data_IF_528250158092
#
_entry.id   IF_528250158092
#
_cell.length_a   1.000
_cell.length_b   1.000
_cell.length_c   1.000
_cell.angle_alpha   90.00
_cell.angle_beta   90.00
_cell.angle_gamma   90.00
#
_symmetry.space_group_name_H-M   'P 1'
#
loop_
_entity.id
_entity.type
_entity.pdbx_description
1 polymer ?
#
# COMPACT_ATOMS: atom_id res chain seq x y z
N UNK A 1 20.81 -11.40 9.37
CA UNK A 1 20.60 -10.27 8.12
C UNK A 1 20.10 -9.37 9.06
N UNK A 2 20.50 -8.49 9.64
CA UNK A 2 19.46 -7.25 10.15
C UNK A 2 18.77 -7.00 8.92
N UNK A 3 17.34 -7.02 9.18
CA UNK A 3 16.47 -5.96 8.48
C UNK A 3 15.85 -5.58 9.56
N UNK A 4 15.80 -3.83 9.25
CA UNK A 4 14.97 -2.51 9.46
C UNK A 4 13.27 -2.82 8.82
N UNK A 5 12.54 -2.69 9.64
CA UNK A 5 11.03 -2.77 8.97
C UNK A 5 10.25 -1.47 9.33
N UNK A 6 10.48 -1.16 8.08
CA UNK A 6 9.02 -0.07 8.59
C UNK A 6 7.64 0.01 8.55
N UNK A 7 6.57 0.33 9.05
CA UNK A 7 5.46 -0.07 9.30
C UNK A 7 4.79 1.48 8.81
N UNK A 8 3.91 1.67 7.99
CA UNK A 8 3.03 2.58 8.12
C UNK A 8 1.61 2.33 7.87
N UNK A 9 0.52 2.83 8.32
CA UNK A 9 -1.31 2.43 8.30
C UNK A 9 -1.56 3.64 8.39
N UNK A 10 -2.50 4.36 7.07
CA UNK A 10 -3.31 5.42 7.62
C UNK A 10 -4.80 5.13 8.49
N UNK A 11 -4.28 6.45 9.40
CA UNK A 11 -5.54 6.37 10.83
C UNK A 11 -6.05 7.77 10.56
N UNK A 12 -7.93 7.65 10.78
CA UNK A 12 -8.59 8.73 10.70
C UNK A 12 -8.17 8.94 12.55
N UNK A 13 -7.75 10.23 12.89
CA UNK A 13 -7.89 10.88 14.53
C UNK A 13 -8.21 12.03 14.07
N UNK A 14 -8.50 12.48 15.41
CA UNK A 14 -9.11 14.04 15.90
C UNK A 14 -8.18 14.89 16.10
N UNK A 15 -7.94 15.57 15.62
CA UNK A 15 -7.23 17.02 15.70
C UNK A 15 -6.75 17.45 16.67
N UNK A 16 -6.05 17.42 16.91
CA UNK A 16 -5.88 18.35 18.64
C UNK A 16 -6.18 19.47 19.21
N UNK A 17 -6.56 19.92 17.93
CA UNK A 17 -7.39 21.72 18.25
C UNK A 17 -9.03 22.16 17.97
N UNK A 18 -9.59 20.24 17.25
CA UNK A 18 -10.59 20.26 16.29
C UNK A 18 -11.82 19.09 17.01
N UNK A 19 -12.53 19.24 16.48
CA UNK A 19 -13.28 17.86 16.80
C UNK A 19 -13.98 17.48 15.52
N UNK A 20 -13.02 18.01 14.64
CA UNK A 20 -12.68 17.16 12.99
C UNK A 20 -11.82 15.79 13.04
N UNK A 21 -11.61 14.87 12.47
CA UNK A 21 -11.18 13.89 12.13
C UNK A 21 -9.75 14.41 10.87
N UNK A 22 -9.03 14.04 11.21
CA UNK A 22 -7.51 14.32 10.27
C UNK A 22 -7.01 12.69 9.88
N UNK A 23 -6.95 12.71 8.99
CA UNK A 23 -6.21 11.65 8.17
C UNK A 23 -4.62 11.63 8.87
N UNK A 24 -4.51 10.77 9.09
CA UNK A 24 -2.90 10.37 10.18
C UNK A 24 -2.47 9.11 9.47
N UNK A 25 -0.79 9.26 9.39
CA UNK A 25 -0.21 7.98 8.93
C UNK A 25 1.23 8.09 10.17
N UNK A 26 0.75 7.12 11.37
CA UNK A 26 2.11 6.57 11.87
C UNK A 26 2.81 6.25 11.21
N UNK A 27 4.16 6.31 11.32
CA UNK A 27 5.54 5.71 10.64
C UNK A 27 6.16 5.44 11.70
N UNK A 28 6.44 3.61 11.95
CA UNK A 28 7.04 2.96 12.68
C UNK A 28 8.03 2.34 12.29
N UNK A 29 9.00 1.93 13.17
CA UNK A 29 10.26 1.68 12.53
C UNK A 29 10.81 0.42 13.80
N UNK A 30 10.79 -0.92 12.84
CA UNK A 30 11.24 -1.80 14.36
C UNK A 30 12.52 -2.43 13.63
N UNK A 31 13.25 -3.07 14.59
CA UNK A 31 14.55 -3.23 14.57
C UNK A 31 14.80 -4.17 16.19
N UNK A 32 15.46 -5.38 15.86
CA UNK A 32 15.99 -6.37 16.95
C UNK A 32 15.09 -6.06 18.36
N UNK A 33 13.76 -6.40 18.14
CA UNK A 33 12.69 -6.65 19.00
C UNK A 33 12.26 -5.14 19.56
N UNK A 34 12.83 -3.94 19.20
CA UNK A 34 12.52 -2.56 19.59
C UNK A 34 11.81 -1.87 18.72
N UNK A 35 11.34 -0.65 18.92
CA UNK A 35 10.25 -0.37 17.85
C UNK A 35 10.00 1.25 18.57
N UNK A 36 9.55 2.06 17.57
CA UNK A 36 10.10 3.36 17.74
C UNK A 36 9.20 4.33 16.38
N UNK A 37 8.43 5.08 17.45
CA UNK A 37 7.60 5.96 16.03
C UNK A 37 8.79 7.01 15.71
N UNK A 38 8.38 7.35 14.39
CA UNK A 38 9.38 8.22 13.41
C UNK A 38 8.53 9.58 13.60
N UNK A 39 7.04 8.76 13.05
CA UNK A 39 6.54 10.44 12.82
C UNK A 39 4.90 9.80 12.47
N UNK A 40 4.19 11.26 12.53
CA UNK A 40 2.86 10.79 12.39
C UNK A 40 2.95 12.13 11.42
N UNK A 41 2.85 12.23 10.42
CA UNK A 41 2.32 12.58 9.04
C UNK A 41 1.09 13.14 8.84
N UNK A 42 0.21 14.65 9.23
CA UNK A 42 -1.49 14.35 9.04
C UNK A 42 -1.36 14.84 7.02
N UNK A 43 -2.60 14.21 6.29
CA UNK A 43 -2.37 14.03 5.47
C UNK A 43 -3.61 14.80 4.49
N UNK A 44 -3.86 15.67 3.99
CA UNK A 44 -4.97 16.03 3.62
C UNK A 44 -6.03 15.06 2.98
N UNK A 45 -5.50 14.22 2.13
CA UNK A 45 -6.66 13.04 1.77
C UNK A 45 -5.98 11.72 2.29
N UNK A 46 -6.63 10.68 2.38
CA UNK A 46 -6.05 9.02 2.81
C UNK A 46 -5.80 8.39 2.36
N UNK A 47 -5.69 9.13 0.34
CA UNK A 47 -5.19 8.20 -0.68
C UNK A 47 -3.65 7.55 -0.18
N UNK A 48 -4.05 6.57 -1.05
CA UNK A 48 -2.33 5.64 -1.41
C UNK A 48 -1.13 6.52 -1.78
N UNK A 49 -1.81 7.41 -3.03
CA UNK A 49 -0.61 8.43 -3.19
C UNK A 49 -0.30 9.41 -1.84
N UNK A 50 -1.00 9.93 -1.54
CA UNK A 50 -0.77 10.97 -0.60
C UNK A 50 -0.04 10.00 0.52
N UNK A 51 -0.07 8.72 1.24
CA UNK A 51 0.27 8.15 2.26
C UNK A 51 1.98 7.60 1.50
N UNK A 52 2.55 7.27 0.14
CA UNK A 52 2.79 6.81 -0.79
C UNK A 52 3.97 8.07 -1.00
N UNK A 53 3.47 9.23 -0.84
CA UNK A 53 4.39 10.65 -0.68
C UNK A 53 4.94 11.41 0.52
N UNK A 54 3.94 10.90 1.76
CA UNK A 54 4.45 11.35 3.42
C UNK A 54 5.38 10.33 3.33
N UNK A 55 5.43 9.06 2.99
CA UNK A 55 6.48 7.85 3.26
C UNK A 55 7.68 8.43 2.59
N UNK A 56 7.79 8.67 1.38
CA UNK A 56 9.27 8.95 0.63
C UNK A 56 9.48 10.41 0.94
N UNK A 57 8.63 11.19 1.23
CA UNK A 57 9.70 12.56 1.93
C UNK A 57 9.77 12.44 3.30
N UNK A 58 9.54 11.87 4.13
CA UNK A 58 9.74 11.85 5.83
C UNK A 58 10.49 10.80 6.42
N UNK A 59 9.85 9.76 6.26
CA UNK A 59 10.44 8.35 6.82
C UNK A 59 11.45 8.09 5.16
N UNK A 60 11.54 8.04 4.35
CA UNK A 60 12.87 7.54 3.67
C UNK A 60 14.00 8.45 3.72
N UNK A 61 13.80 9.83 3.95
CA UNK A 61 14.41 11.05 4.18
C UNK A 61 15.54 11.02 5.42
N UNK A 62 14.99 10.68 6.13
CA UNK A 62 15.48 10.16 7.80
C UNK A 62 16.01 8.85 7.79
N UNK A 63 15.47 7.92 7.06
CA UNK A 63 16.74 6.57 6.88
C UNK A 63 17.86 6.80 6.56
N UNK A 64 17.68 7.08 5.08
CA UNK A 64 18.96 7.32 4.39
C UNK A 64 19.70 8.19 5.37
N UNK A 65 19.84 9.11 5.90
CA UNK A 65 20.46 10.18 6.97
C UNK A 65 21.07 9.11 7.73
N UNK A 66 20.01 8.56 8.69
CA UNK A 66 20.44 7.37 9.66
C UNK A 66 21.20 6.28 9.25
N UNK A 67 21.15 6.19 8.07
CA UNK A 67 22.01 4.89 7.59
C UNK A 67 23.15 5.02 6.85
N UNK A 68 23.11 6.67 6.09
CA UNK A 68 24.31 7.08 5.32
C UNK A 68 24.56 6.02 3.74
N UNK A 69 23.35 5.56 3.67
CA UNK A 69 22.90 4.69 2.26
C UNK A 69 21.64 5.10 2.34
N UNK A 70 21.74 4.83 0.60
CA UNK A 70 20.55 4.89 -0.28
C UNK A 70 19.40 3.62 -0.32
N UNK A 71 18.33 3.84 0.33
CA UNK A 71 17.71 2.92 0.59
C UNK A 71 16.90 2.95 -1.19
N UNK A 72 17.21 1.41 -1.52
CA UNK A 72 15.91 1.05 -2.93
C UNK A 72 14.91 1.25 -2.26
N UNK A 73 13.90 1.89 -3.07
CA UNK A 73 12.92 2.70 -2.64
C UNK A 73 11.65 1.02 -3.09
N UNK A 74 11.33 0.30 -1.84
CA UNK A 74 10.35 -0.36 -2.14
C UNK A 74 9.11 0.17 -2.23
N UNK A 75 8.70 -0.38 -2.82
CA UNK A 75 6.73 -0.30 -3.17
C UNK A 75 6.41 -1.24 -1.96
N UNK A 76 5.09 -0.47 -1.48
CA UNK A 76 4.72 -1.34 -0.53
C UNK A 76 4.13 -2.49 -1.05
N UNK A 77 3.94 -3.84 -0.07
CA UNK A 77 3.99 -5.00 -0.50
C UNK A 77 2.27 -5.06 -1.66
N UNK A 78 1.79 -4.18 -1.41
CA UNK A 78 -0.05 -3.95 -2.12
C UNK A 78 0.41 -3.60 -2.89
N UNK A 79 1.27 -2.44 -3.07
CA UNK A 79 1.92 -1.74 -4.25
C UNK A 79 2.82 -2.34 -5.25
N UNK A 80 3.34 -3.15 -4.82
CA UNK A 80 3.87 -4.00 -5.55
C UNK A 80 3.06 -4.70 -6.46
N UNK A 81 2.09 -5.68 -5.69
CA UNK A 81 0.89 -6.45 -6.35
C UNK A 81 0.30 -6.04 -7.44
N UNK A 82 -0.10 -4.72 -6.75
CA UNK A 82 -0.88 -3.87 -7.82
C UNK A 82 -0.77 -3.21 -8.96
N UNK A 83 0.87 -2.74 -9.16
CA UNK A 83 1.87 -2.89 -10.46
C UNK A 83 2.30 -3.89 -11.11
N UNK A 84 2.51 -5.33 -10.21
CA UNK A 84 2.73 -6.04 -11.02
C UNK A 84 1.17 -6.81 -12.16
N UNK A 85 0.19 -6.36 -10.69
CA UNK A 85 -1.11 -7.13 -11.84
C UNK A 85 -1.32 -5.89 -12.38
N UNK A 86 -1.21 -4.82 -12.46
CA UNK A 86 -1.71 -3.75 -13.68
C UNK A 86 -0.65 -3.87 -14.93
N UNK A 87 0.11 -4.61 -14.59
CA UNK A 87 1.32 -4.64 -15.81
C UNK A 87 1.17 -6.13 -16.64
N UNK A 88 0.57 -6.89 -15.84
CA UNK A 88 -0.11 -8.49 -16.51
C UNK A 88 -1.19 -8.17 -17.49
N UNK A 89 -2.03 -7.20 -16.63
CA UNK A 89 -3.49 -6.68 -17.47
C UNK A 89 -3.05 -6.14 -18.57
N UNK A 90 -2.25 -5.05 -18.55
CA UNK A 90 -1.74 -4.15 -19.89
C UNK A 90 -0.97 -5.03 -20.81
N UNK A 91 0.14 -6.36 -20.64
CA UNK A 91 0.54 -6.80 -21.32
C UNK A 91 -0.52 -7.70 -21.88
N UNK A 92 -1.40 -8.66 -20.96
CA UNK A 92 -2.46 -9.46 -21.75
C UNK A 92 -3.75 -9.29 -22.56
N UNK A 93 -4.18 -8.21 -21.99
CA UNK A 93 -5.39 -7.91 -22.21
C UNK A 93 -5.25 -6.59 -23.29
N UNK A 94 -4.11 -5.78 -23.35
CA UNK A 94 -4.17 -5.13 -23.84
C UNK A 94 -5.33 -3.55 -23.39
N UNK A 95 -6.07 -3.40 -23.04
CA UNK A 95 -7.20 -2.83 -22.44
C UNK A 95 -6.74 -1.25 -21.61
N UNK A 96 -7.48 -0.33 -22.05
CA UNK A 96 -7.24 0.60 -21.26
C UNK A 96 -7.50 0.65 -20.29
N UNK A 97 -7.07 0.51 -18.89
CA UNK A 97 -7.41 0.74 -17.90
C UNK A 97 -8.20 1.45 -17.01
N UNK A 98 -9.32 2.00 -17.42
CA UNK A 98 -10.35 3.30 -16.43
C UNK A 98 -11.04 2.33 -16.04
N UNK A 99 -11.25 2.21 -14.33
CA UNK A 99 -12.18 2.04 -13.10
C UNK A 99 -12.96 0.60 -13.90
N UNK A 100 -14.13 0.36 -13.20
CA UNK A 100 -15.04 -0.65 -13.31
C UNK A 100 -15.94 -1.04 -14.49
N UNK A 101 -15.73 -0.06 -15.65
CA UNK A 101 -16.51 0.20 -16.47
C UNK A 101 -16.03 -0.56 -17.98
N UNK A 102 -14.87 -1.54 -17.63
CA UNK A 102 -14.08 -2.23 -18.91
C UNK A 102 -15.35 -3.64 -18.73
N UNK A 103 -15.53 -3.50 -19.76
CA UNK A 103 -16.59 -4.83 -20.61
C UNK A 103 -16.37 -6.23 -19.87
N UNK A 104 -15.14 -6.47 -19.91
CA UNK A 104 -14.44 -7.49 -19.48
C UNK A 104 -14.80 -7.95 -17.82
N UNK A 105 -14.64 -7.14 -16.58
CA UNK A 105 -15.30 -6.93 -15.66
C UNK A 105 -17.16 -7.25 -15.18
N UNK A 106 -17.79 -6.47 -16.13
CA UNK A 106 -19.42 -6.58 -16.26
C UNK A 106 -19.23 -8.38 -16.75
N UNK A 107 -19.11 -8.90 -17.84
CA UNK A 107 -18.84 -10.05 -18.20
C UNK A 107 -18.39 -10.84 -17.15
N UNK A 108 -17.43 -10.67 -16.53
CA UNK A 108 -16.61 -11.84 -15.32
C UNK A 108 -17.81 -11.96 -13.98
N UNK A 109 -18.30 -10.55 -13.76
CA UNK A 109 -19.07 -10.29 -12.60
C UNK A 109 -20.61 -11.25 -12.53
N UNK A 110 -21.19 -10.95 -14.01
CA UNK A 110 -21.90 -12.10 -14.29
C UNK A 110 -22.21 -13.48 -14.35
N UNK A 111 -20.58 -13.64 -14.80
CA UNK A 111 -20.14 -15.45 -14.87
C UNK A 111 -19.92 -15.84 -13.36
N UNK A 112 -19.63 -14.95 -12.97
CA UNK A 112 -18.95 -15.19 -11.36
C UNK A 112 -19.63 -15.99 -10.47
N UNK A 113 -21.51 -16.39 -10.45
CA UNK A 113 -22.08 -17.10 -9.06
C UNK A 113 -22.30 -18.14 -10.03
N UNK A 114 -21.63 -18.38 -11.28
CA UNK A 114 -21.46 -20.07 -11.97
C UNK A 114 -20.02 -20.22 -11.99
N UNK A 115 -19.43 -19.61 -11.27
CA UNK A 115 -17.48 -20.30 -11.39
C UNK A 115 -17.69 -21.16 -9.98
N UNK A 116 -17.12 -22.63 -10.45
CA UNK A 116 -17.66 -23.88 -9.20
C UNK A 116 -16.21 -23.36 -8.48
N UNK A 117 -15.77 -22.53 -7.30
CA UNK A 117 -14.86 -22.18 -6.29
C UNK A 117 -13.89 -23.69 -6.23
N UNK A 118 -14.57 -24.54 -5.61
CA UNK A 118 -14.48 -26.24 -5.74
C UNK A 118 -13.20 -26.98 -6.59
N UNK A 119 -13.41 -26.31 -7.86
CA UNK A 119 -11.98 -26.50 -9.25
C UNK A 119 -10.87 -25.86 -8.91
N UNK A 120 -10.61 -24.71 -7.76
CA UNK A 120 -9.83 -23.75 -7.90
C UNK A 120 -9.09 -23.76 -6.37
N UNK A 121 -7.25 -24.00 -6.77
CA UNK A 121 -6.60 -23.66 -5.45
C UNK A 121 -6.57 -22.06 -4.82
N UNK A 122 -6.41 -21.65 -3.70
CA UNK A 122 -5.72 -20.14 -3.27
C UNK A 122 -4.46 -20.42 -3.54
N UNK A 123 -3.97 -19.76 -5.12
CA UNK A 123 -2.27 -19.65 -5.23
C UNK A 123 -1.83 -19.28 -4.35
N UNK A 124 -2.48 -18.34 -2.73
CA UNK A 124 -1.98 -17.70 -2.36
C UNK A 124 -2.04 -18.03 -0.62
N UNK A 125 -1.69 -19.37 -0.33
CA UNK A 125 -1.60 -19.02 1.54
C UNK A 125 -1.52 -17.96 2.32
N UNK A 126 -2.22 -17.40 2.62
CA UNK A 126 -2.14 -16.87 3.44
C UNK A 126 -1.09 -17.02 5.07
N UNK A 127 0.19 -17.35 5.24
CA UNK A 127 1.16 -17.84 6.45
C UNK A 127 1.43 -16.83 6.85
#
# INVERSE_FOLDING_TARGET
MNCLVVHWDGKQLPDLIGKEKVNCLPVIVSYEGSTQLLEIPKLEHGTGRDQAKAIFQGACVLLEQHMERNLLYLPCRRHIVELILKTAFKVKLRLPTFGLDVPIFKKFQEKWPKIDSSKYELGIADT
#
